data_IF_925424351434
#
_entry.id   IF_925424351434
#
_cell.length_a   1.000
_cell.length_b   1.000
_cell.length_c   1.000
_cell.angle_alpha   90.00
_cell.angle_beta   90.00
_cell.angle_gamma   90.00
#
_symmetry.space_group_name_H-M   'P 1'
#
loop_
_entity.id
_entity.type
_entity.pdbx_description
1 polymer ?
#
# COMPACT_ATOMS: atom_id res chain seq x y z
N UNK A 1 23.18 -5.45 4.75
CA UNK A 1 21.83 -5.80 5.40
C UNK A 1 20.48 -5.13 4.15
N UNK A 2 20.48 -3.72 3.95
CA UNK A 2 19.85 -3.25 3.17
C UNK A 2 19.77 -3.48 1.49
N UNK A 3 21.00 -4.05 0.96
CA UNK A 3 20.81 -4.63 0.07
C UNK A 3 20.28 -6.24 -0.42
N UNK A 4 20.58 -7.10 0.88
CA UNK A 4 19.64 -8.07 1.09
C UNK A 4 18.28 -8.02 0.92
N UNK A 5 18.34 -7.25 1.74
CA UNK A 5 16.80 -7.38 2.38
C UNK A 5 16.17 -7.04 0.94
N UNK A 6 16.45 -5.81 0.11
CA UNK A 6 15.93 -5.34 -1.39
C UNK A 6 15.58 -6.62 -2.42
N UNK A 7 17.11 -6.88 -2.40
CA UNK A 7 16.92 -8.11 -3.52
C UNK A 7 15.71 -9.92 -2.56
N UNK A 8 15.48 -9.65 -1.39
CA UNK A 8 14.83 -10.48 -1.06
C UNK A 8 13.27 -10.17 -0.91
N UNK A 9 13.09 -9.56 -0.79
CA UNK A 9 11.74 -8.44 -0.77
C UNK A 9 11.43 -7.64 -2.36
N UNK A 10 12.38 -7.41 -2.54
CA UNK A 10 12.05 -6.48 -4.10
C UNK A 10 12.08 -7.36 -5.38
N UNK A 11 13.25 -7.98 -5.16
CA UNK A 11 13.85 -8.89 -6.48
C UNK A 11 13.15 -10.28 -6.18
N UNK A 12 12.41 -10.01 -5.42
CA UNK A 12 11.86 -11.96 -5.55
C UNK A 12 12.88 -13.45 -4.62
N UNK A 13 13.88 -12.59 -4.10
CA UNK A 13 14.70 -13.39 -3.75
C UNK A 13 14.36 -14.27 -2.51
N UNK A 14 12.91 -14.12 -1.87
CA UNK A 14 12.84 -14.59 -0.93
C UNK A 14 12.11 -15.59 -1.87
N UNK A 15 11.46 -15.60 -2.75
CA UNK A 15 10.91 -16.85 -3.43
C UNK A 15 11.54 -17.86 -3.83
N UNK A 16 13.14 -17.63 -4.20
CA UNK A 16 13.93 -18.34 -4.34
C UNK A 16 14.90 -19.41 -3.51
N UNK A 17 15.40 -18.17 -2.45
CA UNK A 17 15.90 -18.50 -1.28
C UNK A 17 15.39 -19.41 -0.29
N UNK A 18 14.49 -19.07 0.33
CA UNK A 18 13.37 -19.17 1.53
C UNK A 18 12.40 -20.46 1.23
N UNK A 19 11.89 -20.54 0.06
CA UNK A 19 10.87 -21.60 -0.28
C UNK A 19 9.37 -20.66 -0.52
N UNK A 20 9.22 -19.56 0.05
CA UNK A 20 8.08 -19.16 -0.05
C UNK A 20 7.13 -19.18 -1.34
N UNK A 21 5.91 -19.02 -1.38
CA UNK A 21 5.12 -19.27 -2.28
C UNK A 21 5.08 -18.17 -2.90
N UNK A 22 4.19 -17.29 -1.99
CA UNK A 22 4.50 -15.50 -2.64
C UNK A 22 4.96 -14.76 -1.78
N UNK A 23 5.47 -13.32 -1.84
CA UNK A 23 5.84 -12.34 -1.05
C UNK A 23 4.36 -11.85 -1.03
N UNK A 24 3.81 -11.60 0.54
CA UNK A 24 2.57 -11.62 1.06
C UNK A 24 2.78 -10.07 2.01
N UNK A 25 1.63 -9.14 2.21
CA UNK A 25 1.38 -8.02 2.76
C UNK A 25 2.17 -7.54 3.99
N UNK A 26 2.17 -8.67 4.98
CA UNK A 26 2.89 -8.97 5.95
C UNK A 26 4.38 -8.93 5.67
N UNK A 27 4.83 -9.70 4.90
CA UNK A 27 6.35 -9.79 4.66
C UNK A 27 6.98 -8.74 4.30
N UNK A 28 6.22 -7.09 3.44
CA UNK A 28 6.27 -6.20 3.40
C UNK A 28 5.98 -5.70 4.28
N UNK A 29 5.38 -5.59 5.40
CA UNK A 29 5.14 -4.53 6.11
C UNK A 29 6.39 -5.17 7.22
N UNK A 30 6.84 -6.02 7.18
CA UNK A 30 8.08 -6.05 8.49
C UNK A 30 9.33 -6.15 7.83
N UNK A 31 9.23 -5.93 6.82
CA UNK A 31 10.71 -5.61 5.68
C UNK A 31 10.75 -4.12 6.04
N UNK A 32 9.52 -3.13 6.07
CA UNK A 32 9.40 -1.65 6.05
C UNK A 32 9.85 -1.23 7.62
N UNK A 33 9.13 -1.87 8.73
CA UNK A 33 9.56 -1.67 9.99
C UNK A 33 10.87 -2.21 10.27
N UNK A 34 11.57 -3.41 10.06
CA UNK A 34 13.07 -3.59 10.16
C UNK A 34 14.08 -2.54 9.33
N UNK A 35 13.38 -2.06 8.09
CA UNK A 35 13.81 -0.65 7.79
C UNK A 35 14.61 0.46 8.44
N UNK A 36 12.96 0.68 8.67
CA UNK A 36 12.58 2.15 10.10
C UNK A 36 13.69 1.59 10.93
N UNK A 37 13.74 0.62 12.28
CA UNK A 37 14.75 0.61 12.98
C UNK A 37 15.79 0.79 12.54
N UNK A 38 16.43 0.46 11.58
CA UNK A 38 17.85 0.92 11.15
C UNK A 38 18.01 2.55 10.66
N UNK A 39 17.12 2.89 10.05
CA UNK A 39 16.67 4.87 9.90
C UNK A 39 16.79 5.57 11.09
N UNK A 40 16.34 4.45 12.26
CA UNK A 40 16.44 5.45 13.78
C UNK A 40 17.80 5.34 14.48
N UNK A 41 18.23 4.23 14.29
CA UNK A 41 19.35 3.94 15.15
C UNK A 41 20.83 4.30 14.57
N UNK A 42 21.04 4.39 13.37
CA UNK A 42 22.49 4.79 12.00
C UNK A 42 21.98 6.17 12.64
N UNK A 43 21.52 6.80 13.19
CA UNK A 43 22.29 8.65 13.73
C UNK A 43 22.99 8.16 14.88
N UNK A 44 22.16 7.85 16.07
CA UNK A 44 22.29 7.49 17.25
C UNK A 44 24.11 6.70 16.79
N UNK A 45 24.48 5.96 16.19
CA UNK A 45 25.32 5.30 16.07
C UNK A 45 26.43 5.93 15.75
N UNK A 46 26.33 6.83 14.71
CA UNK A 46 26.95 8.05 14.21
C UNK A 46 27.50 9.08 15.13
N UNK A 47 26.62 9.51 16.40
CA UNK A 47 26.52 10.17 17.16
C UNK A 47 27.85 9.83 18.52
N UNK A 48 27.64 8.64 18.59
CA UNK A 48 27.99 7.93 19.57
C UNK A 48 29.71 7.60 18.98
N UNK A 49 29.93 7.51 17.64
CA UNK A 49 31.24 6.85 17.18
C UNK A 49 31.84 8.25 17.11
N UNK A 50 30.87 9.20 16.20
CA UNK A 50 32.04 10.81 16.14
C UNK A 50 32.50 10.71 17.86
N UNK A 51 31.77 11.19 18.72
CA UNK A 51 32.09 11.23 20.43
C UNK A 51 33.48 10.64 20.31
N UNK A 52 33.98 10.13 19.44
CA UNK A 52 35.72 8.89 20.09
C UNK A 52 36.58 8.77 18.93
N UNK A 53 36.15 9.04 17.60
CA UNK A 53 36.62 9.24 16.33
C UNK A 53 37.56 10.70 16.47
N UNK A 54 39.28 10.21 16.24
CA UNK A 54 40.05 11.30 15.83
C UNK A 54 39.28 12.15 14.49
N UNK A 55 39.39 13.40 14.78
CA UNK A 55 39.15 14.28 13.51
C UNK A 55 39.64 14.14 12.47
N UNK A 56 40.47 13.98 11.88
CA UNK A 56 41.26 13.16 10.98
C UNK A 56 40.38 12.19 10.04
N UNK A 57 39.63 11.21 10.99
CA UNK A 57 38.63 10.23 10.33
C UNK A 57 37.12 11.22 10.24
N UNK A 58 36.77 12.36 10.63
CA UNK A 58 35.29 13.39 10.58
C UNK A 58 34.58 13.44 9.78
N UNK A 59 35.19 12.71 8.04
CA UNK A 59 34.64 12.68 6.77
C UNK A 59 33.86 10.99 6.87
N UNK A 60 34.37 9.95 7.37
CA UNK A 60 33.46 9.12 7.30
C UNK A 60 31.99 9.01 8.26
N UNK A 61 32.00 10.06 8.87
CA UNK A 61 30.71 10.36 9.69
C UNK A 61 29.57 10.77 8.33
N UNK A 62 30.19 10.96 6.83
CA UNK A 62 29.01 11.32 6.63
C UNK A 62 28.57 9.91 5.58
N UNK A 63 29.19 9.06 5.80
CA UNK A 63 28.44 7.63 5.46
C UNK A 63 27.28 7.47 6.06
N UNK A 64 27.49 7.41 7.33
CA UNK A 64 26.22 7.26 8.10
C UNK A 64 24.88 7.68 7.49
N UNK A 65 25.17 9.30 7.35
CA UNK A 65 23.79 10.05 6.64
C UNK A 65 24.27 9.54 4.96
N UNK A 66 24.85 8.73 4.06
CA UNK A 66 24.98 8.23 2.63
C UNK A 66 23.68 7.01 3.32
N UNK A 67 24.25 5.95 4.14
CA UNK A 67 23.35 4.99 4.48
C UNK A 67 21.67 5.25 4.80
N UNK A 68 21.81 6.30 5.66
CA UNK A 68 20.18 6.50 5.89
C UNK A 68 19.54 7.31 4.66
N UNK A 69 19.86 7.72 3.97
CA UNK A 69 19.42 7.80 2.58
C UNK A 69 19.10 6.52 1.89
N UNK A 70 19.88 5.59 1.75
CA UNK A 70 19.79 4.38 1.22
C UNK A 70 18.44 3.62 1.25
N UNK A 71 18.68 3.50 3.43
CA UNK A 71 17.32 2.91 3.77
C UNK A 71 15.89 3.52 3.14
N UNK A 72 16.33 4.72 3.32
CA UNK A 72 14.92 5.66 3.33
C UNK A 72 14.53 5.69 1.72
N UNK A 73 15.03 5.52 1.04
CA UNK A 73 14.88 4.94 -0.42
C UNK A 73 14.05 4.02 -0.46
N UNK A 74 14.50 2.89 0.23
CA UNK A 74 14.28 1.35 0.15
C UNK A 74 13.02 1.47 0.83
N UNK A 75 12.33 1.98 1.22
CA UNK A 75 11.33 2.12 2.91
C UNK A 75 10.53 2.19 1.96
N UNK A 76 10.83 3.81 0.82
CA UNK A 76 9.85 3.98 -0.08
C UNK A 76 9.41 3.20 -1.27
N UNK A 77 10.54 2.20 -1.73
CA UNK A 77 10.32 0.67 -2.61
C UNK A 77 9.00 -0.14 -2.24
N UNK A 78 9.34 -0.41 -0.87
CA UNK A 78 8.68 -1.29 -0.26
C UNK A 78 7.42 -0.37 -0.19
N UNK A 79 7.18 0.67 0.12
CA UNK A 79 5.71 1.55 0.14
C UNK A 79 5.19 1.28 -1.26
N UNK A 80 5.83 1.64 -2.18
CA UNK A 80 5.46 1.72 -3.38
C UNK A 80 4.83 0.67 -4.22
N UNK A 81 5.50 -0.76 -3.18
CA UNK A 81 5.33 -2.15 -3.94
C UNK A 81 3.89 -2.71 -3.11
N UNK A 82 3.50 -2.27 -2.15
CA UNK A 82 2.55 -2.35 -1.35
C UNK A 82 0.80 -1.42 -2.38
N UNK A 83 1.53 -0.42 -2.64
CA UNK A 83 0.37 0.34 -3.50
C UNK A 83 0.31 -0.44 -4.92
N UNK A 84 1.00 -0.42 -5.59
CA UNK A 84 1.23 -1.34 -6.66
C UNK A 84 0.24 -2.64 -6.31
N UNK A 85 0.40 -3.29 -5.50
CA UNK A 85 -0.74 -4.58 -5.61
C UNK A 85 -1.58 -4.29 -5.02
N UNK A 86 -2.10 -3.80 -4.48
CA UNK A 86 -3.46 -2.46 -4.26
C UNK A 86 -4.03 -2.68 -5.61
N UNK A 87 -3.19 -1.92 -6.68
CA UNK A 87 -3.58 -1.51 -7.42
C UNK A 87 -3.83 -2.63 -8.62
N UNK A 88 -3.30 -3.45 -8.37
CA UNK A 88 -3.64 -4.75 -9.47
C UNK A 88 -4.99 -5.59 -8.96
N UNK A 89 -4.63 -5.47 -8.05
CA UNK A 89 -6.15 -6.08 -7.27
C UNK A 89 -7.62 -5.44 -7.92
N UNK A 90 -7.46 -3.95 -7.49
CA UNK A 90 -8.51 -2.93 -8.12
C UNK A 90 -8.49 -3.24 -9.62
N UNK A 91 -7.50 -3.27 -10.87
CA UNK A 91 -7.65 -3.12 -12.08
C UNK A 91 -8.67 -4.67 -11.85
N UNK A 92 -9.03 -5.41 -11.62
CA UNK A 92 -9.10 -7.02 -11.72
C UNK A 92 -10.56 -6.39 -11.32
N UNK A 93 -11.39 -5.83 -10.18
CA UNK A 93 -12.62 -5.54 -9.89
C UNK A 93 -12.82 -3.90 -10.45
N UNK A 94 -12.22 -3.32 -11.34
CA UNK A 94 -13.14 -2.53 -12.16
C UNK A 94 -13.56 -3.20 -13.56
N UNK A 95 -12.36 -3.89 -13.87
CA UNK A 95 -12.85 -5.03 -14.76
C UNK A 95 -14.13 -5.79 -14.60
N UNK A 96 -14.54 -6.20 -13.42
CA UNK A 96 -15.82 -6.87 -13.51
C UNK A 96 -16.60 -5.70 -13.03
N UNK A 97 -16.28 -4.66 -12.34
CA UNK A 97 -17.40 -3.10 -12.72
C UNK A 97 -18.01 -2.92 -13.97
N UNK A 98 -16.95 -3.20 -14.74
CA UNK A 98 -17.41 -2.55 -16.18
C UNK A 98 -18.31 -4.05 -16.60
N UNK A 99 -18.48 -5.01 -16.45
CA UNK A 99 -19.27 -5.69 -17.27
C UNK A 99 -20.90 -5.83 -16.11
N UNK A 100 -21.19 -5.12 -15.42
CA UNK A 100 -21.82 -5.05 -14.74
C UNK A 100 -23.30 -4.81 -15.46
N UNK A 101 -24.38 -4.85 -15.89
CA UNK A 101 -25.53 -4.60 -16.50
C UNK A 101 -26.23 -3.68 -15.82
N UNK A 102 -25.90 -2.09 -15.72
CA UNK A 102 -26.35 -1.34 -14.53
C UNK A 102 -27.67 -0.98 -15.14
N UNK A 103 -27.83 -1.21 -16.12
CA UNK A 103 -29.79 -0.62 -16.90
C UNK A 103 -30.28 -1.54 -16.65
N UNK A 104 -30.14 -2.84 -15.95
CA UNK A 104 -30.90 -4.30 -16.40
C UNK A 104 -30.84 -4.41 -14.64
N UNK A 105 -32.45 -4.88 -14.04
CA UNK A 105 -33.19 -4.85 -12.78
C UNK A 105 -32.27 -5.99 -11.98
N UNK A 106 -32.26 -5.17 -10.75
CA UNK A 106 -31.33 -5.63 -9.71
C UNK A 106 -31.80 -7.03 -9.22
N UNK A 107 -30.85 -8.06 -9.35
CA UNK A 107 -31.57 -9.60 -9.30
C UNK A 107 -31.11 -10.44 -7.76
N UNK A 108 -30.48 -8.82 -6.72
CA UNK A 108 -29.87 -9.73 -5.76
C UNK A 108 -30.27 -8.78 -4.35
N UNK A 109 -31.06 -7.87 -4.28
CA UNK A 109 -31.59 -7.04 -3.40
C UNK A 109 -30.25 -7.25 -2.16
N UNK A 110 -28.65 -6.73 -2.55
CA UNK A 110 -27.91 -6.40 -1.88
C UNK A 110 -27.34 -5.14 -1.96
N UNK A 111 -26.91 -4.39 -0.92
CA UNK A 111 -26.26 -3.07 -0.77
C UNK A 111 -25.25 -3.11 -2.19
N UNK A 112 -24.34 -3.65 -2.44
CA UNK A 112 -23.51 -3.72 -3.14
C UNK A 112 -23.15 -4.58 -4.15
N UNK A 113 -22.38 -5.11 -5.36
CA UNK A 113 -21.98 -6.15 -6.23
C UNK A 113 -20.91 -6.92 -5.67
N UNK A 114 -21.02 -8.10 -5.77
CA UNK A 114 -19.90 -8.67 -5.15
C UNK A 114 -18.47 -8.23 -5.33
N UNK A 115 -18.02 -7.88 -6.34
CA UNK A 115 -16.92 -6.56 -6.94
C UNK A 115 -16.46 -5.64 -5.61
N UNK A 116 -17.58 -5.13 -5.55
CA UNK A 116 -17.25 -4.03 -4.66
C UNK A 116 -16.98 -4.40 -3.26
N UNK A 117 -17.73 -5.23 -2.79
CA UNK A 117 -17.92 -6.02 -1.09
C UNK A 117 -16.50 -6.75 -0.96
N UNK A 118 -15.91 -7.38 -2.23
CA UNK A 118 -14.24 -7.79 -2.28
C UNK A 118 -13.42 -7.09 -2.08
N UNK A 119 -13.08 -5.97 -3.06
CA UNK A 119 -12.80 -4.79 -2.80
C UNK A 119 -12.25 -4.04 -1.42
N UNK A 120 -13.72 -3.65 -1.17
CA UNK A 120 -13.75 -3.41 0.18
C UNK A 120 -13.11 -4.54 1.36
N UNK A 121 -13.44 -5.60 1.13
CA UNK A 121 -12.84 -6.84 2.28
C UNK A 121 -11.03 -6.62 1.83
N UNK A 122 -10.87 -6.51 0.42
CA UNK A 122 -9.60 -7.08 0.36
C UNK A 122 -8.35 -5.78 0.74
N UNK A 123 -9.31 -4.47 0.82
CA UNK A 123 -8.90 -3.06 1.51
C UNK A 123 -8.95 -3.31 2.75
N UNK A 124 -9.48 -3.89 3.35
CA UNK A 124 -9.78 -3.71 4.98
C UNK A 124 -8.69 -5.04 5.32
N UNK A 125 -8.32 -5.69 4.96
CA UNK A 125 -7.53 -6.86 5.52
C UNK A 125 -6.06 -6.48 5.04
N UNK A 126 -5.79 -5.60 4.05
CA UNK A 126 -4.79 -4.74 3.95
C UNK A 126 -4.59 -3.82 5.20
N UNK A 127 -4.99 -2.96 5.31
CA UNK A 127 -5.18 -2.13 6.61
C UNK A 127 -4.63 -2.98 7.69
N UNK A 128 -5.69 -3.83 7.90
CA UNK A 128 -5.75 -5.09 9.62
C UNK A 128 -4.40 -5.66 9.23
N UNK A 129 -3.98 -5.97 8.35
CA UNK A 129 -2.09 -6.53 8.25
C UNK A 129 -1.46 -5.35 8.53
N UNK A 130 -1.17 -4.58 7.91
CA UNK A 130 -0.14 -3.38 8.06
C UNK A 130 -0.29 -2.74 9.28
N UNK A 131 -1.10 -2.66 10.17
CA UNK A 131 -1.54 -1.68 11.14
C UNK A 131 -1.23 -2.75 12.28
N UNK A 132 -0.92 -3.44 12.29
CA UNK A 132 -0.39 -4.71 12.98
C UNK A 132 1.20 -4.47 12.75
N UNK A 133 1.66 -4.10 12.24
CA UNK A 133 3.47 -4.02 11.96
C UNK A 133 4.22 -2.54 11.59
N UNK A 134 2.87 -1.58 11.07
CA UNK A 134 3.73 -0.57 10.74
C UNK A 134 3.27 0.89 11.82
N UNK A 135 3.98 1.73 11.86
CA UNK A 135 3.83 3.07 13.04
C UNK A 135 2.89 3.69 11.87
N UNK A 136 1.97 4.24 12.99
CA UNK A 136 0.13 5.06 11.83
C UNK A 136 0.96 6.02 11.55
N UNK A 137 2.02 6.37 11.36
CA UNK A 137 2.29 7.72 9.96
C UNK A 137 2.78 6.86 8.89
N UNK A 138 3.51 5.96 8.69
CA UNK A 138 3.49 4.55 7.66
C UNK A 138 2.37 4.43 6.73
N UNK A 139 1.54 3.76 7.94
CA UNK A 139 0.32 3.19 7.62
C UNK A 139 -0.72 4.07 7.33
N UNK A 140 -0.72 5.74 7.80
CA UNK A 140 -1.63 6.36 7.41
C UNK A 140 -0.94 6.79 5.69
N UNK A 141 0.28 7.16 5.55
CA UNK A 141 0.77 7.34 3.81
C UNK A 141 0.75 6.61 2.72
N UNK A 142 1.01 5.47 3.34
CA UNK A 142 0.58 4.00 2.50
C UNK A 142 -0.74 4.07 2.42
N UNK A 143 -1.93 3.87 2.95
CA UNK A 143 -3.41 3.44 2.75
C UNK A 143 -4.11 4.88 2.09
N UNK A 144 -3.60 6.42 2.12
CA UNK A 144 -3.73 7.83 1.40
C UNK A 144 -3.20 7.54 0.12
N UNK A 145 -2.16 7.17 -0.14
CA UNK A 145 -1.47 6.76 -1.93
C UNK A 145 -2.75 5.71 -2.18
N UNK A 146 -2.66 4.65 -1.74
CA UNK A 146 -3.73 3.46 -2.52
C UNK A 146 -5.47 4.24 -2.41
N UNK A 147 -5.87 5.27 -1.90
CA UNK A 147 -6.63 5.55 -1.62
C UNK A 147 -7.26 6.85 -2.69
N UNK A 148 -5.90 7.61 -3.04
CA UNK A 148 -5.70 8.50 -3.95
C UNK A 148 -5.82 7.78 -5.11
N UNK A 149 -4.98 6.43 -5.31
CA UNK A 149 -4.85 5.68 -6.54
C UNK A 149 -6.26 5.28 -7.15
N UNK A 150 -6.81 4.66 -6.32
CA UNK A 150 -8.98 4.06 -6.13
C UNK A 150 -9.52 5.40 -6.94
N UNK A 151 -9.19 6.40 -5.90
CA UNK A 151 -10.39 7.24 -5.87
C UNK A 151 -10.50 7.99 -7.97
N UNK A 152 -8.79 8.19 -8.19
CA UNK A 152 -8.56 8.76 -9.68
C UNK A 152 -8.59 8.07 -10.59
N UNK A 153 -8.01 6.39 -10.71
CA UNK A 153 -9.01 5.58 -11.60
C UNK A 153 -10.04 5.00 -11.45
N UNK A 154 -10.86 5.30 -10.49
CA UNK A 154 -12.28 5.03 -10.65
C UNK A 154 -13.14 6.59 -11.25
N UNK A 155 -12.71 7.48 -11.22
CA UNK A 155 -13.16 8.94 -11.74
C UNK A 155 -13.14 8.53 -13.03
N UNK A 156 -12.12 8.28 -13.49
CA UNK A 156 -11.59 8.07 -15.53
C UNK A 156 -12.33 7.07 -16.09
N UNK A 157 -12.85 5.80 -14.75
CA UNK A 157 -13.33 4.50 -15.23
C UNK A 157 -15.24 5.07 -15.87
N UNK A 158 -15.55 5.96 -14.11
CA UNK A 158 -16.88 6.61 -14.39
C UNK A 158 -17.31 7.33 -15.66
N UNK A 159 -16.24 8.27 -15.63
CA UNK A 159 -16.38 9.06 -17.25
C UNK A 159 -16.66 8.17 -18.37
N UNK A 160 -15.94 6.89 -18.54
CA UNK A 160 -16.35 6.14 -19.35
C UNK A 160 -17.60 5.04 -19.39
N UNK A 161 -18.18 5.02 -18.27
CA UNK A 161 -18.87 4.26 -18.44
C UNK A 161 -20.45 4.45 -18.46
N UNK A 162 -21.38 3.91 -19.40
CA UNK A 162 -22.40 4.45 -20.38
C UNK A 162 -23.81 3.50 -19.76
N UNK A 163 -24.04 4.46 -18.54
CA UNK A 163 -25.53 4.08 -17.69
C UNK A 163 -26.40 4.91 -18.15
N UNK A 164 -27.51 4.48 -18.65
CA UNK A 164 -28.44 5.12 -19.35
C UNK A 164 -29.77 5.44 -18.50
N UNK A 165 -30.16 4.32 -17.64
CA UNK A 165 -31.36 4.72 -16.83
C UNK A 165 -31.22 5.75 -15.38
N UNK A 166 -32.21 5.90 -15.38
CA UNK A 166 -31.87 6.69 -13.59
C UNK A 166 -31.53 5.94 -12.30
N UNK A 167 -32.38 4.60 -12.69
CA UNK A 167 -31.96 3.73 -11.63
C UNK A 167 -30.60 2.68 -11.93
N UNK A 168 -30.27 2.54 -12.68
CA UNK A 168 -28.74 2.33 -13.07
C UNK A 168 -27.70 3.49 -12.67
N UNK A 169 -27.99 4.78 -12.25
CA UNK A 169 -27.23 5.58 -11.57
C UNK A 169 -27.34 5.44 -10.45
N UNK A 170 -28.73 5.60 -9.98
CA UNK A 170 -29.04 5.65 -8.76
C UNK A 170 -28.48 4.32 -7.58
N UNK A 171 -28.07 3.24 -8.48
CA UNK A 171 -27.31 2.02 -7.87
C UNK A 171 -26.11 2.12 -7.99
N UNK A 172 -25.60 2.52 -9.06
CA UNK A 172 -23.96 3.10 -9.07
C UNK A 172 -23.48 4.18 -8.20
N UNK A 173 -24.15 5.19 -7.85
CA UNK A 173 -24.27 6.16 -6.68
C UNK A 173 -23.84 5.04 -5.32
N UNK A 174 -24.90 4.44 -4.80
CA UNK A 174 -24.89 3.22 -3.63
C UNK A 174 -23.34 2.13 -3.46
N UNK A 175 -22.80 2.07 -4.84
CA UNK A 175 -21.18 1.45 -4.57
C UNK A 175 -20.58 2.61 -4.36
N UNK A 176 -20.49 3.60 -4.64
CA UNK A 176 -19.74 4.59 -4.30
C UNK A 176 -19.74 5.03 -3.12
N UNK A 177 -20.56 5.02 -2.43
CA UNK A 177 -20.82 5.82 -1.31
C UNK A 177 -20.82 4.36 -0.06
N UNK A 178 -20.39 3.03 -0.75
CA UNK A 178 -20.27 2.24 0.02
C UNK A 178 -18.30 1.92 -0.14
N UNK A 179 -18.27 2.25 -0.95
CA UNK A 179 -16.70 2.54 -0.79
C UNK A 179 -15.92 3.34 -0.08
N UNK A 180 -16.29 4.80 -0.10
CA UNK A 180 -16.22 6.42 0.06
C UNK A 180 -16.45 5.83 1.97
N UNK A 181 -17.75 5.37 2.42
CA UNK A 181 -18.20 5.01 3.51
C UNK A 181 -16.68 4.37 4.45
N UNK A 182 -16.20 3.36 3.58
CA UNK A 182 -15.30 2.38 4.65
C UNK A 182 -13.98 3.17 3.92
N UNK A 183 -13.31 3.74 3.07
CA UNK A 183 -12.72 4.08 2.89
C UNK A 183 -12.46 5.65 3.89
N UNK A 184 -13.04 6.56 4.49
CA UNK A 184 -13.44 7.46 5.55
C UNK A 184 -13.35 6.76 6.25
N UNK A 185 -13.58 5.61 7.03
CA UNK A 185 -13.79 5.05 8.27
C UNK A 185 -11.81 4.53 8.51
N UNK A 186 -11.24 3.99 7.28
CA UNK A 186 -9.97 3.57 7.20
C UNK A 186 -8.95 5.38 7.68
N UNK A 187 -9.10 6.00 7.59
CA UNK A 187 -8.06 7.13 7.61
C UNK A 187 -8.56 7.61 9.09
N UNK A 188 -10.38 7.76 9.65
CA UNK A 188 -10.56 8.01 10.74
C UNK A 188 -9.69 7.02 11.87
N UNK A 189 -9.65 6.15 11.79
CA UNK A 189 -9.13 4.63 12.77
C UNK A 189 -7.97 4.72 13.55
#
# INVERSE_FOLDING_TARGET
>A
FNSRVCQVILGAGAMRSAGLKNISAKHLALASQSVGLMIGLIPSLRDCIGKHMPAKHGVLLSEFDRIVRDYKDHQSEIHSKLVAIMNERFSVHVKAMQNVQWDEQETTGKAANQYMETLVKETMTLHKVLSKYLPHHDLQFIMSQVFTSFTTQLSDQISRLEIRTEKGKERFVVHIDYLDYYLLWLLRG
#
